data_IF_716079485700
#
_entry.id   IF_716079485700
#
_cell.length_a   1.000
_cell.length_b   1.000
_cell.length_c   1.000
_cell.angle_alpha   90.00
_cell.angle_beta   90.00
_cell.angle_gamma   90.00
#
_symmetry.space_group_name_H-M   'P 1'
#
loop_
_entity.id
_entity.type
_entity.pdbx_description
1 polymer ?
#
# COMPACT_ATOMS: atom_id res chain seq x y z
N UNK A 1 26.12 12.40 38.23
CA UNK A 1 26.34 13.08 36.89
C UNK A 1 27.00 12.87 35.99
N UNK A 2 26.18 12.89 34.71
CA UNK A 2 26.39 12.00 34.02
C UNK A 2 27.06 13.39 32.67
N UNK A 3 27.95 12.82 32.42
CA UNK A 3 28.91 14.02 31.21
C UNK A 3 28.47 13.69 29.75
N UNK A 4 28.01 15.24 29.58
CA UNK A 4 26.96 15.62 29.12
C UNK A 4 28.16 15.19 27.22
N UNK A 5 27.69 14.15 26.49
CA UNK A 5 28.44 13.52 25.42
C UNK A 5 28.79 14.81 24.40
N UNK A 6 28.97 15.84 24.31
CA UNK A 6 28.97 17.01 23.03
C UNK A 6 30.39 16.80 22.30
N UNK A 7 31.10 15.86 23.02
CA UNK A 7 32.61 15.55 22.30
C UNK A 7 31.89 14.53 21.37
N UNK A 8 31.48 13.90 21.35
CA UNK A 8 31.28 12.32 20.59
C UNK A 8 30.10 12.84 19.24
N UNK A 9 31.20 12.57 18.41
CA UNK A 9 30.89 13.13 16.97
C UNK A 9 29.01 12.19 16.86
N UNK A 10 28.50 10.88 16.84
CA UNK A 10 27.52 10.71 16.81
C UNK A 10 26.23 10.98 17.79
N UNK A 11 26.67 11.98 19.00
CA UNK A 11 25.92 12.45 19.86
C UNK A 11 26.02 14.27 19.79
N UNK A 12 26.12 14.66 19.29
CA UNK A 12 26.17 16.15 18.53
C UNK A 12 24.60 16.58 17.77
N UNK A 13 23.82 17.07 18.31
CA UNK A 13 22.76 17.53 18.18
C UNK A 13 23.02 18.68 16.78
N UNK A 14 23.14 18.36 16.08
CA UNK A 14 23.20 18.68 14.29
C UNK A 14 21.52 18.29 13.75
N UNK A 15 21.58 19.52 12.90
CA UNK A 15 20.08 19.38 12.30
C UNK A 15 19.92 18.09 11.42
N UNK A 16 19.48 17.26 12.19
CA UNK A 16 18.89 15.97 11.04
C UNK A 16 19.01 15.85 9.52
N UNK A 17 18.50 16.72 8.43
CA UNK A 17 18.74 16.42 7.48
C UNK A 17 20.13 16.64 6.78
N UNK A 18 21.43 17.57 7.73
CA UNK A 18 22.54 17.70 7.21
C UNK A 18 23.65 16.33 7.58
N UNK A 19 23.06 14.80 7.94
CA UNK A 19 23.98 14.34 8.91
C UNK A 19 24.12 13.23 7.70
N UNK A 20 25.34 12.86 7.65
CA UNK A 20 25.81 11.75 6.48
C UNK A 20 24.96 10.49 6.43
N UNK A 21 24.59 9.87 7.50
CA UNK A 21 23.51 8.64 7.53
C UNK A 21 22.59 8.95 6.79
N UNK A 22 21.51 10.39 6.54
CA UNK A 22 20.46 10.59 6.26
C UNK A 22 21.09 10.84 4.74
N UNK A 23 21.98 11.51 4.58
CA UNK A 23 22.12 11.76 2.65
C UNK A 23 22.58 10.01 2.19
N UNK A 24 23.00 8.75 2.75
CA UNK A 24 23.34 7.87 2.28
C UNK A 24 21.69 7.28 2.19
N UNK A 25 20.96 7.38 3.02
CA UNK A 25 19.80 6.40 3.16
C UNK A 25 19.18 7.38 2.16
N UNK A 26 18.81 8.68 1.35
CA UNK A 26 18.22 9.48 0.96
C UNK A 26 18.98 8.88 -0.98
N UNK A 27 20.33 8.41 -0.71
CA UNK A 27 20.83 8.20 -2.28
C UNK A 27 20.29 6.58 -2.21
N UNK A 28 20.00 5.59 -1.33
CA UNK A 28 19.74 4.62 -1.70
C UNK A 28 17.89 4.37 -1.78
N UNK A 29 17.43 5.11 -1.20
CA UNK A 29 16.11 5.24 -1.23
C UNK A 29 15.33 5.44 -2.76
N UNK A 30 16.63 6.24 -3.16
CA UNK A 30 15.99 6.77 -4.86
C UNK A 30 16.24 5.65 -5.75
N UNK A 31 16.81 4.70 -5.20
CA UNK A 31 17.36 3.09 -6.25
C UNK A 31 16.12 2.26 -5.86
N UNK A 32 15.71 2.88 -4.51
CA UNK A 32 14.46 1.60 -4.22
C UNK A 32 13.23 2.40 -4.99
N UNK A 33 12.69 3.71 -5.13
CA UNK A 33 12.00 4.37 -5.38
C UNK A 33 10.67 3.34 -6.16
N UNK A 34 11.22 2.92 -7.66
CA UNK A 34 10.56 2.36 -8.34
C UNK A 34 10.37 0.41 -8.26
N UNK A 35 11.33 0.35 -7.77
CA UNK A 35 11.10 -0.71 -7.00
C UNK A 35 9.27 -1.10 -5.56
N UNK A 36 9.74 -0.02 -4.92
CA UNK A 36 8.47 0.58 -4.33
C UNK A 36 6.77 0.47 -5.24
N UNK A 37 7.16 0.99 -6.28
CA UNK A 37 6.22 1.69 -6.78
C UNK A 37 5.94 0.45 -7.98
N UNK A 38 6.62 -0.23 -8.32
CA UNK A 38 5.90 -1.63 -8.85
C UNK A 38 5.34 -2.34 -7.84
N UNK A 39 5.93 -2.83 -6.79
CA UNK A 39 5.46 -3.75 -5.71
C UNK A 39 4.28 -3.11 -5.20
N UNK A 40 3.49 -1.54 -5.73
CA UNK A 40 2.12 -0.92 -4.61
C UNK A 40 1.30 -1.68 -5.90
N UNK A 41 1.96 -1.51 -7.49
CA UNK A 41 1.23 -2.06 -8.31
C UNK A 41 0.53 -3.48 -8.27
N UNK A 42 1.66 -4.17 -8.32
CA UNK A 42 0.98 -5.57 -7.98
C UNK A 42 0.37 -6.05 -7.42
N UNK A 43 0.65 -5.46 -6.10
CA UNK A 43 -0.09 -5.74 -4.69
C UNK A 43 -1.90 -5.58 -4.96
N UNK A 44 -1.66 -4.30 -5.39
CA UNK A 44 -3.20 -3.73 -6.29
C UNK A 44 -3.87 -4.44 -7.40
N UNK A 45 -3.20 -5.14 -8.34
CA UNK A 45 -3.54 -5.64 -8.85
C UNK A 45 -4.06 -6.88 -8.75
N UNK A 46 -2.92 -7.81 -7.90
CA UNK A 46 -3.20 -9.10 -7.01
C UNK A 46 -4.38 -9.27 -6.40
N UNK A 47 -4.65 -8.10 -5.61
CA UNK A 47 -5.31 -8.21 -4.31
C UNK A 47 -7.09 -7.77 -5.43
N UNK A 48 -7.24 -7.29 -6.21
CA UNK A 48 -8.39 -7.22 -7.20
C UNK A 48 -8.50 -8.56 -7.49
N UNK A 49 -7.72 -9.12 -8.60
CA UNK A 49 -7.62 -10.40 -8.80
C UNK A 49 -8.69 -11.46 -8.25
N UNK A 50 -7.60 -11.38 -6.98
CA UNK A 50 -8.02 -12.06 -5.71
C UNK A 50 -9.63 -12.35 -5.48
N UNK A 51 -10.01 -10.79 -4.73
CA UNK A 51 -11.58 -10.04 -4.90
C UNK A 51 -12.41 -11.07 -5.91
N UNK A 52 -11.92 -10.76 -7.07
CA UNK A 52 -12.79 -11.11 -8.11
C UNK A 52 -13.06 -12.81 -7.95
N UNK A 53 -11.98 -13.39 -7.75
CA UNK A 53 -11.89 -14.95 -7.92
C UNK A 53 -12.97 -15.16 -6.92
N UNK A 54 -12.57 -14.65 -5.68
CA UNK A 54 -13.08 -14.95 -4.52
C UNK A 54 -14.77 -14.92 -4.71
N UNK A 55 -15.18 -13.79 -5.57
CA UNK A 55 -16.36 -13.49 -5.96
C UNK A 55 -17.38 -14.63 -6.32
N UNK A 56 -16.62 -14.83 -7.69
CA UNK A 56 -16.80 -15.54 -8.46
C UNK A 56 -17.04 -17.21 -7.87
N UNK A 57 -16.24 -17.37 -6.94
CA UNK A 57 -15.85 -18.97 -5.95
C UNK A 57 -17.45 -18.65 -5.10
N UNK A 58 -17.66 -17.50 -4.24
CA UNK A 58 -18.77 -17.23 -3.53
C UNK A 58 -19.85 -17.39 -4.18
N UNK A 59 -20.28 -16.79 -5.79
CA UNK A 59 -21.52 -16.42 -6.53
C UNK A 59 -21.48 -18.91 -6.38
N UNK A 60 -20.22 -19.24 -7.28
CA UNK A 60 -20.56 -20.53 -7.23
C UNK A 60 -20.96 -21.59 -6.09
N UNK A 61 -20.45 -21.49 -4.54
CA UNK A 61 -20.54 -22.06 -4.25
C UNK A 61 -21.90 -21.85 -3.62
N UNK A 62 -22.23 -20.74 -3.18
CA UNK A 62 -23.36 -20.48 -2.17
C UNK A 62 -24.82 -20.64 -2.99
N UNK A 63 -24.31 -20.22 -4.40
CA UNK A 63 -25.66 -20.66 -5.76
C UNK A 63 -26.25 -22.16 -5.82
N UNK A 64 -24.71 -22.85 -5.74
CA UNK A 64 -25.50 -24.42 -6.05
C UNK A 64 -25.70 -24.92 -4.45
N UNK A 65 -25.21 -24.65 -3.55
CA UNK A 65 -25.11 -25.60 -2.31
C UNK A 65 -26.77 -25.15 -1.25
N UNK A 66 -26.75 -23.15 -1.36
CA UNK A 66 -27.46 -23.08 -0.40
C UNK A 66 -28.89 -22.84 -1.24
N UNK A 67 -28.60 -22.98 -2.49
CA UNK A 67 -29.59 -22.43 -3.66
C UNK A 67 -30.09 -20.86 -3.16
N UNK A 68 -29.40 -19.82 -2.77
CA UNK A 68 -29.63 -18.97 -2.09
C UNK A 68 -28.90 -17.63 -3.34
N UNK A 69 -29.94 -17.51 -4.30
CA UNK A 69 -29.50 -16.21 -4.91
C UNK A 69 -29.05 -15.18 -4.39
N UNK A 70 -29.66 -14.72 -3.33
CA UNK A 70 -29.94 -12.87 -2.78
C UNK A 70 -28.22 -13.33 -1.92
N UNK A 71 -28.42 -13.90 -0.82
CA UNK A 71 -26.66 -14.45 -0.37
C UNK A 71 -25.72 -14.70 -1.38
N UNK A 72 -25.71 -15.11 -2.10
CA UNK A 72 -24.69 -14.77 -3.28
C UNK A 72 -24.44 -13.61 -3.81
N UNK A 73 -25.48 -12.99 -4.31
CA UNK A 73 -25.17 -11.62 -4.66
C UNK A 73 -24.77 -10.37 -3.86
N UNK A 74 -25.30 -10.58 -2.52
CA UNK A 74 -24.93 -9.50 -1.80
C UNK A 74 -23.04 -10.11 -1.31
N UNK A 75 -22.76 -10.91 -1.15
CA UNK A 75 -21.17 -11.36 -1.10
C UNK A 75 -20.44 -10.65 -2.43
N UNK A 76 -21.04 -11.49 -3.21
CA UNK A 76 -20.30 -10.70 -4.74
C UNK A 76 -20.54 -9.01 -4.53
N UNK A 77 -21.04 -8.34 -4.04
CA UNK A 77 -21.12 -7.26 -4.01
C UNK A 77 -20.20 -6.46 -2.64
N UNK A 78 -19.89 -7.21 -2.09
CA UNK A 78 -19.13 -6.78 -0.60
C UNK A 78 -17.64 -7.28 -1.32
N UNK A 79 -17.27 -8.13 -1.90
CA UNK A 79 -15.87 -8.30 -2.55
C UNK A 79 -15.90 -6.82 -3.62
N UNK A 80 -16.38 -6.88 -4.59
CA UNK A 80 -16.51 -5.79 -5.56
C UNK A 80 -16.42 -4.27 -4.75
N UNK A 81 -16.80 -3.71 -4.04
CA UNK A 81 -17.35 -2.89 -3.18
C UNK A 81 -15.30 -2.53 -2.73
N UNK A 82 -15.36 -3.85 -1.58
CA UNK A 82 -13.66 -3.88 -1.06
C UNK A 82 -12.85 -3.73 -2.48
N UNK A 83 -12.74 -4.15 -3.62
CA UNK A 83 -12.10 -3.72 -4.78
C UNK A 83 -11.92 -2.60 -5.56
N UNK A 84 -13.05 -1.86 -5.25
CA UNK A 84 -13.17 -0.55 -5.80
C UNK A 84 -12.43 0.43 -4.55
N UNK A 85 -12.63 0.13 -3.53
CA UNK A 85 -12.25 0.82 -2.64
C UNK A 85 -10.81 1.05 -2.54
N UNK A 86 -10.01 0.03 -2.18
CA UNK A 86 -8.58 -0.51 -2.96
C UNK A 86 -8.46 0.31 -4.04
N UNK A 87 -9.25 0.31 -5.15
CA UNK A 87 -8.69 1.01 -6.71
C UNK A 87 -8.79 2.39 -5.81
N UNK A 88 -9.53 2.93 -5.32
CA UNK A 88 -9.69 4.44 -5.06
C UNK A 88 -8.29 5.07 -3.78
N UNK A 89 -8.56 3.87 -2.67
CA UNK A 89 -7.45 4.26 -2.04
C UNK A 89 -5.74 4.55 -2.90
N UNK A 90 -5.57 3.69 -3.87
CA UNK A 90 -4.08 3.85 -4.85
C UNK A 90 -4.18 5.11 -5.58
N UNK A 91 -5.15 4.93 -6.44
CA UNK A 91 -5.59 6.31 -6.85
C UNK A 91 -5.11 7.62 -6.34
N UNK A 92 -5.81 8.05 -5.02
CA UNK A 92 -5.72 8.80 -4.41
C UNK A 92 -4.30 9.12 -3.97
N UNK A 93 -3.57 8.49 -3.94
CA UNK A 93 -1.79 9.05 -3.98
C UNK A 93 -1.55 9.22 -5.01
N UNK A 94 -1.70 8.67 -6.11
CA UNK A 94 -0.99 10.00 -7.57
C UNK A 94 -2.19 10.89 -7.93
N UNK A 95 -3.19 11.23 -7.08
CA UNK A 95 -3.96 12.86 -7.51
C UNK A 95 -3.09 13.97 -7.37
N UNK A 96 -2.29 14.13 -6.77
CA UNK A 96 -1.11 15.44 -6.49
C UNK A 96 -0.27 15.26 -7.72
N UNK A 97 -0.17 14.02 -8.43
CA UNK A 97 1.00 14.57 -9.57
C UNK A 97 0.20 14.72 -10.95
N UNK A 98 -1.58 14.41 -10.48
CA UNK A 98 -2.17 14.16 -12.06
C UNK A 98 -2.68 15.85 -12.04
N UNK A 99 -2.61 16.79 -11.34
CA UNK A 99 -2.84 18.05 -10.69
C UNK A 99 -1.20 18.92 -12.00
N UNK A 100 -0.57 18.08 -11.62
CA UNK A 100 0.81 19.15 -11.65
C UNK A 100 1.72 18.50 -12.68
N UNK A 101 0.93 17.83 -13.81
CA UNK A 101 1.25 17.29 -15.39
C UNK A 101 0.45 18.37 -16.38
#
# INVERSE_FOLDING_TARGET
LERRGDDIYELQRRPLFASRHMRLVREALRQWQAYDAFARVCMTLGTVMLCSALSYYVLGYVLIQDGSAWAAWVAATIFQAISSMILHLDVSMSAWERVLA
#
